data_IF_176621027644
#
_entry.id   IF_176621027644
#
_cell.length_a   1.000
_cell.length_b   1.000
_cell.length_c   1.000
_cell.angle_alpha   90.00
_cell.angle_beta   90.00
_cell.angle_gamma   90.00
#
_symmetry.space_group_name_H-M   'P 1'
#
loop_
_entity.id
_entity.type
_entity.pdbx_description
1 polymer ?
#
# COMPACT_ATOMS: atom_id res chain seq x y z
N UNK A 1 1.72 -18.90 -26.35
CA UNK A 1 1.21 -18.98 -25.22
C UNK A 1 0.16 -18.03 -24.44
N UNK A 2 -0.60 -19.09 -23.56
CA UNK A 2 -1.79 -18.07 -22.59
C UNK A 2 -1.46 -17.24 -21.71
N UNK A 3 -1.31 -16.32 -21.50
CA UNK A 3 -1.25 -15.05 -20.50
C UNK A 3 -2.26 -15.91 -19.40
N UNK A 4 -3.17 -16.16 -19.68
CA UNK A 4 -4.65 -16.39 -18.68
C UNK A 4 -3.83 -17.77 -17.38
N UNK A 5 -2.81 -18.83 -17.90
CA UNK A 5 -1.95 -19.38 -16.91
C UNK A 5 -0.98 -18.96 -15.59
N UNK A 6 -0.59 -17.76 -15.90
CA UNK A 6 0.78 -16.90 -15.26
C UNK A 6 0.33 -16.45 -13.78
N UNK A 7 -1.07 -16.36 -13.85
CA UNK A 7 -1.68 -15.56 -12.33
C UNK A 7 -3.06 -16.47 -12.11
N UNK A 8 -2.97 -17.58 -11.04
CA UNK A 8 -4.30 -18.12 -10.78
C UNK A 8 -5.74 -17.02 -10.78
N UNK A 9 -6.60 -17.39 -11.13
CA UNK A 9 -8.44 -16.56 -11.19
C UNK A 9 -8.31 -16.13 -10.19
N UNK A 10 -8.40 -16.75 -9.09
CA UNK A 10 -8.75 -16.35 -7.54
C UNK A 10 -7.77 -15.50 -7.55
N UNK A 11 -6.57 -15.01 -7.68
CA UNK A 11 -5.58 -14.25 -7.32
C UNK A 11 -5.96 -12.44 -7.88
N UNK A 12 -6.59 -12.75 -9.04
CA UNK A 12 -6.75 -11.48 -10.09
C UNK A 12 -8.29 -11.08 -9.09
N UNK A 13 -9.09 -11.94 -8.82
CA UNK A 13 -10.43 -11.23 -7.85
C UNK A 13 -10.49 -10.77 -7.26
N UNK A 14 -9.10 -11.12 -6.03
CA UNK A 14 -8.67 -10.75 -4.58
C UNK A 14 -8.19 -9.52 -4.81
N UNK A 15 -7.53 -9.25 -5.85
CA UNK A 15 -6.76 -7.57 -6.43
C UNK A 15 -7.95 -6.48 -6.64
N UNK A 16 -8.73 -7.03 -7.52
CA UNK A 16 -9.98 -6.05 -7.60
C UNK A 16 -10.64 -5.58 -6.90
N UNK A 17 -10.96 -6.79 -5.64
CA UNK A 17 -11.33 -6.16 -4.75
C UNK A 17 -10.88 -5.67 -3.85
N UNK A 18 -9.42 -5.50 -3.38
CA UNK A 18 -8.59 -4.95 -2.33
C UNK A 18 -8.09 -3.67 -3.60
N UNK A 19 -8.06 -3.72 -4.73
CA UNK A 19 -8.69 -2.05 -5.29
C UNK A 19 -9.93 -1.61 -5.16
N UNK A 20 -10.88 -1.69 -5.17
CA UNK A 20 -12.08 -1.59 -4.91
C UNK A 20 -11.73 -0.59 -3.02
N UNK A 21 -11.54 -1.44 -2.49
CA UNK A 21 -11.65 -1.36 -1.02
C UNK A 21 -10.37 0.05 -0.89
N UNK A 22 -9.10 0.03 -1.29
CA UNK A 22 -7.79 1.00 -1.17
C UNK A 22 -8.96 2.14 -1.99
N UNK A 23 -9.74 2.03 -3.25
CA UNK A 23 -10.62 3.70 -3.46
C UNK A 23 -11.12 4.14 -2.70
N UNK A 24 -11.87 3.25 -1.84
CA UNK A 24 -13.17 3.62 -1.24
C UNK A 24 -12.82 4.05 -0.21
N UNK A 25 -11.50 3.71 0.55
CA UNK A 25 -11.06 4.29 1.52
C UNK A 25 -10.41 5.51 1.45
N UNK A 26 -9.75 5.69 0.35
CA UNK A 26 -8.97 6.51 -0.17
C UNK A 26 -9.97 7.99 0.01
N UNK A 27 -11.56 8.09 -0.78
CA UNK A 27 -12.56 8.77 -0.42
C UNK A 27 -12.70 9.20 1.31
N UNK A 28 -12.64 8.78 2.03
CA UNK A 28 -12.24 8.88 3.40
C UNK A 28 -11.73 9.43 4.27
N UNK A 29 -10.58 9.44 3.71
CA UNK A 29 -9.33 10.15 4.16
C UNK A 29 -9.35 10.85 3.63
N UNK A 30 -10.02 11.35 2.49
CA UNK A 30 -10.04 13.17 1.98
C UNK A 30 -10.88 13.45 2.79
N UNK A 31 -12.01 12.85 3.24
CA UNK A 31 -13.22 13.88 4.00
C UNK A 31 -12.49 13.63 5.70
N UNK A 32 -10.78 13.73 5.69
CA UNK A 32 -10.42 13.64 7.22
C UNK A 32 -10.79 12.77 8.42
N UNK A 33 -11.97 11.52 7.94
CA UNK A 33 -12.16 11.06 9.14
C UNK A 33 -11.01 10.42 9.97
N UNK A 34 -10.78 10.78 11.34
CA UNK A 34 -10.04 10.47 12.04
C UNK A 34 -9.66 8.75 11.60
N UNK A 35 -11.01 8.05 11.73
CA UNK A 35 -10.82 6.77 11.92
C UNK A 35 -10.34 6.30 10.66
N UNK A 36 -11.11 6.25 9.23
CA UNK A 36 -10.23 5.88 8.13
C UNK A 36 -8.78 5.99 7.73
N UNK A 37 -8.28 7.25 8.97
CA UNK A 37 -6.92 7.86 8.81
C UNK A 37 -6.18 6.54 9.39
N UNK A 38 -6.67 6.20 10.51
CA UNK A 38 -5.93 5.51 11.12
C UNK A 38 -6.01 3.76 10.31
N UNK A 39 -7.55 3.36 9.78
CA UNK A 39 -7.53 2.32 9.44
C UNK A 39 -6.31 2.14 7.99
N UNK A 40 -6.41 3.44 7.21
CA UNK A 40 -5.08 3.34 5.93
C UNK A 40 -3.95 3.37 6.64
N UNK A 41 -3.39 3.27 7.95
CA UNK A 41 -2.11 3.31 8.61
C UNK A 41 -1.93 1.74 8.56
N UNK A 42 -3.31 0.91 9.37
CA UNK A 42 -3.02 -0.19 9.16
C UNK A 42 -3.27 -0.96 8.38
N UNK A 43 -3.80 -0.80 7.28
CA UNK A 43 -3.83 -1.23 5.71
C UNK A 43 -2.45 -1.38 5.16
N UNK A 44 -1.54 0.36 5.36
CA UNK A 44 -0.57 0.24 4.93
C UNK A 44 0.60 -0.20 5.66
N UNK A 45 0.65 -0.72 6.80
CA UNK A 45 1.13 -2.14 7.63
C UNK A 45 0.95 -3.04 7.06
N UNK A 46 0.47 -3.72 7.15
CA UNK A 46 -0.97 -5.05 6.71
C UNK A 46 -0.03 -5.41 5.36
N UNK A 47 -0.49 -4.52 4.32
CA UNK A 47 0.37 -4.04 2.85
C UNK A 47 1.89 -4.54 3.11
N UNK A 48 2.62 -3.77 3.68
CA UNK A 48 4.05 -3.89 3.78
C UNK A 48 4.46 -5.37 4.29
N UNK A 49 4.04 -5.96 5.37
CA UNK A 49 4.16 -6.95 5.88
C UNK A 49 3.83 -8.02 5.13
N UNK A 50 2.36 -8.47 4.09
CA UNK A 50 2.29 -8.99 3.57
C UNK A 50 2.96 -9.22 1.87
N UNK A 51 3.63 -8.03 1.33
CA UNK A 51 4.41 -7.74 0.94
C UNK A 51 5.67 -8.09 0.73
N UNK A 52 6.35 -8.54 2.07
CA UNK A 52 7.68 -9.12 2.91
C UNK A 52 7.75 -10.76 2.70
N UNK A 53 6.72 -11.12 1.67
CA UNK A 53 6.77 -13.03 1.42
C UNK A 53 8.06 -12.95 0.79
N UNK A 54 8.50 -14.60 1.01
CA UNK A 54 9.85 -14.68 0.22
C UNK A 54 9.08 -14.97 -1.49
N UNK A 55 7.79 -15.21 -1.76
CA UNK A 55 7.36 -15.09 -2.88
C UNK A 55 7.60 -13.75 -3.89
N UNK A 56 7.60 -12.45 -3.34
CA UNK A 56 7.83 -11.56 -3.98
C UNK A 56 9.39 -10.95 -3.87
N UNK A 57 10.20 -11.47 -2.39
CA UNK A 57 11.41 -11.28 -2.47
C UNK A 57 12.02 -11.90 -3.61
N UNK A 58 11.59 -13.57 -4.01
CA UNK A 58 12.22 -14.09 -5.07
C UNK A 58 11.88 -13.36 -6.06
N UNK A 59 10.72 -12.90 -6.85
CA UNK A 59 10.12 -11.90 -7.54
C UNK A 59 11.40 -10.82 -8.32
N UNK A 60 11.57 -10.19 -7.10
CA UNK A 60 12.77 -8.90 -6.99
C UNK A 60 14.07 -9.66 -7.47
N UNK A 61 14.49 -10.56 -6.83
CA UNK A 61 15.49 -11.48 -7.50
C UNK A 61 15.87 -11.31 -8.70
N UNK A 62 14.78 -11.48 -9.28
CA UNK A 62 14.82 -11.79 -11.15
C UNK A 62 14.17 -10.22 -11.75
N UNK A 63 14.70 -9.16 -10.82
CA UNK A 63 13.97 -8.40 -11.77
C UNK A 63 15.44 -7.74 -13.14
N UNK A 64 14.25 -7.31 -13.88
CA UNK A 64 15.49 -7.31 -15.28
C UNK A 64 15.36 -8.11 -15.74
N UNK A 65 14.89 -9.37 -15.76
CA UNK A 65 14.79 -10.69 -16.60
C UNK A 65 13.82 -10.72 -17.50
N UNK A 66 12.66 -10.10 -17.44
CA UNK A 66 11.73 -9.19 -18.56
C UNK A 66 11.18 -8.42 -18.09
N UNK A 67 10.78 -7.72 -18.89
CA UNK A 67 9.85 -6.53 -18.88
C UNK A 67 8.56 -6.54 -17.98
N UNK A 68 7.70 -7.62 -18.40
CA UNK A 68 6.07 -7.51 -17.40
C UNK A 68 6.94 -8.06 -15.88
N UNK A 69 7.76 -8.85 -15.33
CA UNK A 69 8.35 -8.91 -14.46
C UNK A 69 8.60 -7.48 -13.51
N UNK A 70 9.63 -6.89 -14.79
CA UNK A 70 10.23 -5.47 -13.91
C UNK A 70 9.10 -4.78 -13.72
N UNK A 71 8.39 -4.35 -14.36
CA UNK A 71 6.97 -3.29 -14.44
C UNK A 71 6.16 -4.05 -13.15
N UNK A 72 6.14 -5.02 -12.72
CA UNK A 72 5.65 -5.69 -11.65
C UNK A 72 6.42 -5.44 -10.20
N UNK A 73 7.40 -5.78 -10.32
CA UNK A 73 8.55 -4.92 -9.17
C UNK A 73 8.16 -3.82 -8.90
N UNK A 74 8.63 -2.45 -9.60
CA UNK A 74 8.29 -1.46 -9.69
C UNK A 74 6.48 -0.98 -9.02
N UNK A 75 6.00 -1.88 -9.70
CA UNK A 75 4.57 -1.32 -9.19
C UNK A 75 4.21 -2.48 -7.65
N UNK A 76 5.09 -3.38 -7.48
CA UNK A 76 5.27 -3.63 -5.77
C UNK A 76 5.53 -3.04 -4.78
N UNK A 77 6.84 -2.15 -5.61
CA UNK A 77 7.57 -1.17 -4.63
C UNK A 77 6.94 0.15 -4.81
N UNK A 78 6.39 0.27 -5.36
CA UNK A 78 5.69 1.19 -4.96
C UNK A 78 4.25 1.22 -4.29
N UNK A 79 3.42 0.43 -4.77
CA UNK A 79 2.46 0.04 -4.37
C UNK A 79 2.13 -0.16 -2.65
N UNK A 80 3.36 -0.93 -2.64
CA UNK A 80 2.98 -1.65 -1.12
C UNK A 80 4.39 -1.96 -0.44
N UNK A 81 5.40 -0.57 -0.67
CA UNK A 81 6.26 0.08 0.45
C UNK A 81 5.99 1.51 0.09
N UNK A 82 7.05 2.18 -0.98
CA UNK A 82 6.99 3.57 -0.92
C UNK A 82 5.36 4.25 -0.25
N UNK A 83 4.60 3.86 -1.01
CA UNK A 83 3.22 4.99 -0.96
C UNK A 83 2.64 4.41 0.42
N UNK A 84 2.69 3.30 1.47
CA UNK A 84 2.58 3.08 2.74
C UNK A 84 3.59 3.60 3.51
N UNK A 85 4.58 3.81 3.44
CA UNK A 85 5.51 4.41 4.04
C UNK A 85 5.49 6.34 4.06
N UNK A 86 5.02 6.50 2.95
CA UNK A 86 4.87 8.28 2.88
C UNK A 86 3.27 8.17 3.49
N UNK A 87 2.21 7.54 3.64
CA UNK A 87 1.19 7.15 3.86
C UNK A 87 1.23 7.75 5.73
N UNK A 88 1.93 6.67 6.19
CA UNK A 88 2.45 6.90 7.70
C UNK A 88 3.20 7.81 8.09
N UNK A 89 4.03 8.36 7.49
CA UNK A 89 5.09 9.30 7.70
C UNK A 89 4.15 10.84 7.73
N UNK A 90 3.28 11.28 6.68
CA UNK A 90 2.59 12.19 6.63
C UNK A 90 1.72 12.10 7.81
N UNK A 91 0.69 10.95 8.51
CA UNK A 91 -0.07 10.67 9.57
C UNK A 91 0.75 11.08 10.63
N UNK A 92 1.82 10.63 10.98
CA UNK A 92 2.55 10.61 11.77
C UNK A 92 2.70 12.74 12.11
N UNK A 93 3.29 13.09 11.02
CA UNK A 93 3.35 14.34 11.03
C UNK A 93 2.70 15.30 11.24
N UNK A 94 1.30 14.84 10.96
CA UNK A 94 0.01 15.15 11.14
C UNK A 94 0.01 15.07 12.78
N UNK A 95 -0.18 14.50 13.57
CA UNK A 95 -0.22 14.58 14.72
C UNK A 95 1.18 15.01 15.54
N UNK A 96 1.92 14.88 15.38
CA UNK A 96 3.11 16.04 15.73
C UNK A 96 2.68 17.49 15.64
N UNK A 97 2.40 17.69 14.66
CA UNK A 97 1.78 18.97 14.06
C UNK A 97 0.03 19.51 15.62
N UNK A 98 -0.79 18.87 15.44
CA UNK A 98 -1.77 18.90 16.26
C UNK A 98 -1.35 19.17 18.04
N UNK A 99 -0.30 17.81 18.28
CA UNK A 99 0.22 17.76 19.97
C UNK A 99 0.68 19.42 19.97
N UNK A 100 1.68 20.06 19.02
CA UNK A 100 2.61 21.06 19.29
C UNK A 100 1.36 22.64 18.86
N UNK A 101 0.85 22.67 18.59
CA UNK A 101 -0.83 23.62 18.64
C UNK A 101 -1.14 23.57 20.26
N UNK A 102 -1.33 22.21 20.54
CA UNK A 102 -2.22 22.30 21.91
C UNK A 102 -1.22 22.85 23.12
N UNK A 103 0.18 22.32 23.05
CA UNK A 103 1.17 22.81 23.93
C UNK A 103 1.46 24.04 23.79
N UNK A 104 0.90 25.25 22.57
CA UNK A 104 1.51 26.46 22.66
C UNK A 104 -0.24 27.48 22.99
N UNK A 105 -1.39 26.42 23.17
CA UNK A 105 -2.52 27.62 23.86
C UNK A 105 -2.49 27.73 25.42
N UNK A 106 -1.74 26.55 26.03
CA UNK A 106 -1.47 26.37 27.84
C UNK A 106 -0.38 27.25 28.05
#
# INVERSE_FOLDING_TARGET
>A
MRVADLVPLLLTYLTFIAAAIIFSESYFVYRENRKALFIGVILGIIAMVSSSNPAHLYALEKFGSTLSLSLADITLVIGFYLLPVIYIAMYAWSRIRECSKHAKKN
#
